data_IF_701816872926
#
_entry.id   IF_701816872926
#
_cell.length_a   1.000
_cell.length_b   1.000
_cell.length_c   1.000
_cell.angle_alpha   90.00
_cell.angle_beta   90.00
_cell.angle_gamma   90.00
#
_symmetry.space_group_name_H-M   'P 1'
#
loop_
_entity.id
_entity.type
_entity.pdbx_description
1 polymer ?
#
# COMPACT_ATOMS: atom_id res chain seq x y z
N UNK A 1 22.88 29.04 -11.49
CA UNK A 1 22.26 27.66 -11.76
C UNK A 1 21.81 26.58 -10.68
N UNK A 2 20.76 27.10 -10.01
CA UNK A 2 20.67 25.94 -8.86
C UNK A 2 20.34 24.50 -9.80
N UNK A 3 20.78 23.76 -8.97
CA UNK A 3 20.47 22.26 -9.41
C UNK A 3 19.29 21.88 -9.36
N UNK A 4 18.38 21.62 -10.25
CA UNK A 4 17.23 20.77 -10.02
C UNK A 4 16.90 19.82 -9.07
N UNK A 5 17.75 19.35 -8.14
CA UNK A 5 18.15 18.04 -7.19
C UNK A 5 17.37 18.23 -5.66
N UNK A 6 16.57 19.20 -5.56
CA UNK A 6 15.93 19.74 -3.97
C UNK A 6 14.49 18.76 -4.01
N UNK A 7 13.95 17.93 -4.82
CA UNK A 7 12.93 17.51 -4.73
C UNK A 7 13.33 16.01 -4.12
N UNK A 8 12.49 15.65 -2.97
CA UNK A 8 12.30 13.90 -2.58
C UNK A 8 11.94 12.95 -3.86
N UNK A 9 12.56 11.72 -4.35
CA UNK A 9 12.09 11.32 -4.66
C UNK A 9 10.47 10.49 -4.15
N UNK A 10 9.74 10.30 -5.12
CA UNK A 10 8.62 9.78 -4.72
C UNK A 10 8.70 8.08 -4.84
N UNK A 11 8.25 7.44 -3.94
CA UNK A 11 8.37 6.07 -4.42
C UNK A 11 6.83 5.46 -4.06
N UNK A 12 6.21 4.62 -4.95
CA UNK A 12 4.74 4.46 -4.82
C UNK A 12 4.63 2.65 -5.33
N UNK A 13 3.93 2.22 -3.88
CA UNK A 13 3.60 0.78 -4.10
C UNK A 13 2.05 0.40 -4.04
N UNK A 14 2.05 -0.51 -5.18
CA UNK A 14 0.49 -0.65 -5.27
C UNK A 14 0.14 -2.05 -4.42
N UNK A 15 -1.16 -2.03 -4.55
CA UNK A 15 -2.48 -3.19 -3.58
C UNK A 15 -2.04 -4.49 -4.09
N UNK A 16 -1.79 -5.62 -3.56
CA UNK A 16 -2.56 -6.90 -4.23
C UNK A 16 -3.06 -7.37 -5.07
N UNK A 17 -2.82 -7.96 -6.38
CA UNK A 17 -3.22 -7.81 -7.97
C UNK A 17 -2.60 -6.71 -8.50
N UNK A 18 -2.67 -5.40 -7.80
CA UNK A 18 -2.06 -4.58 -8.74
C UNK A 18 -0.55 -4.63 -9.09
N UNK A 19 -0.02 -3.86 -9.83
CA UNK A 19 1.11 -3.59 -10.47
C UNK A 19 1.77 -1.60 -10.72
N UNK A 20 3.05 -1.69 -10.68
CA UNK A 20 3.56 0.01 -11.04
C UNK A 20 2.65 0.53 -11.96
N UNK A 21 2.13 0.33 -13.14
CA UNK A 21 1.12 1.07 -13.90
C UNK A 21 -0.15 1.26 -13.25
N UNK A 22 -0.42 0.67 -11.71
CA UNK A 22 -2.02 1.39 -11.26
C UNK A 22 -1.15 3.06 -11.15
N UNK A 23 -0.66 3.39 -10.80
CA UNK A 23 0.29 4.42 -10.42
C UNK A 23 0.35 5.17 -11.64
N UNK A 24 0.35 4.51 -12.81
CA UNK A 24 0.56 5.69 -14.06
C UNK A 24 -0.19 7.37 -14.14
N UNK A 25 -1.37 6.67 -13.76
CA UNK A 25 -2.40 7.86 -14.43
C UNK A 25 -2.35 9.03 -13.12
N UNK A 26 -1.71 9.04 -12.06
CA UNK A 26 -1.14 10.08 -10.75
C UNK A 26 0.34 10.13 -11.39
N UNK A 27 1.10 9.41 -12.06
CA UNK A 27 2.63 10.22 -12.27
C UNK A 27 2.36 10.75 -13.37
N UNK A 28 1.67 10.58 -14.32
CA UNK A 28 1.47 11.77 -15.38
C UNK A 28 1.08 12.99 -15.17
N UNK A 29 0.05 13.03 -13.82
CA UNK A 29 -0.44 14.40 -12.96
C UNK A 29 0.67 14.97 -12.42
N UNK A 30 1.93 14.61 -12.31
CA UNK A 30 3.06 15.38 -11.27
C UNK A 30 4.49 15.41 -12.08
N UNK A 31 3.68 15.58 -13.60
CA UNK A 31 4.73 16.60 -14.06
C UNK A 31 5.95 17.67 -13.27
N UNK A 32 7.51 16.92 -13.73
CA UNK A 32 8.43 17.36 -13.05
C UNK A 32 8.84 16.89 -11.39
N UNK A 33 8.24 15.85 -10.89
CA UNK A 33 8.47 14.73 -9.62
C UNK A 33 9.03 13.76 -10.06
N UNK A 34 10.23 13.32 -9.14
CA UNK A 34 10.75 11.97 -9.39
C UNK A 34 10.10 10.98 -9.07
N UNK A 35 9.45 10.61 -9.61
CA UNK A 35 8.30 9.09 -9.45
C UNK A 35 8.74 7.89 -9.75
N UNK A 36 9.01 6.69 -8.91
CA UNK A 36 9.19 5.06 -9.36
C UNK A 36 7.94 4.63 -8.69
N UNK A 37 7.07 3.94 -9.53
CA UNK A 37 5.90 3.08 -8.74
C UNK A 37 6.71 1.58 -8.79
N UNK A 38 6.70 0.78 -8.03
CA UNK A 38 7.57 -0.24 -8.17
C UNK A 38 6.67 -1.65 -8.00
N UNK A 39 6.94 -2.80 -9.15
CA UNK A 39 6.17 -3.74 -8.69
C UNK A 39 6.72 -4.74 -7.36
N UNK A 40 5.45 -4.91 -6.41
CA UNK A 40 5.89 -5.53 -5.43
C UNK A 40 6.27 -7.23 -6.24
N UNK A 41 7.15 -8.15 -4.84
CA UNK A 41 6.83 -9.50 -5.21
C UNK A 41 5.89 -10.25 -5.40
N UNK A 42 5.82 -11.43 -6.55
CA UNK A 42 4.47 -11.93 -7.44
C UNK A 42 3.66 -11.26 -8.03
N UNK A 43 4.07 -9.97 -8.42
CA UNK A 43 3.46 -9.01 -9.05
C UNK A 43 4.21 -8.18 -10.47
N UNK A 44 3.55 -7.85 -11.29
CA UNK A 44 4.14 -7.39 -12.31
C UNK A 44 5.06 -7.87 -12.86
N UNK A 45 6.56 -7.13 -13.11
CA UNK A 45 7.98 -7.92 -13.75
C UNK A 45 8.34 -8.59 -12.74
N UNK A 46 7.77 -8.61 -11.23
CA UNK A 46 8.13 -9.44 -10.06
C UNK A 46 7.68 -11.01 -9.84
N UNK A 47 6.46 -10.86 -10.71
CA UNK A 47 5.73 -11.60 -10.82
C UNK A 47 6.43 -13.22 -10.01
N UNK A 48 8.24 -13.35 -10.37
CA UNK A 48 8.75 -14.88 -10.32
C UNK A 48 9.33 -14.58 -8.87
N UNK A 49 9.20 -13.35 -8.51
CA UNK A 49 10.01 -13.48 -7.08
C UNK A 49 9.06 -13.81 -6.05
N UNK A 50 9.56 -14.25 -4.99
CA UNK A 50 8.69 -15.01 -3.26
C UNK A 50 9.75 -14.10 -2.17
N UNK A 51 8.35 -13.61 -1.38
CA UNK A 51 9.00 -13.35 0.04
C UNK A 51 8.47 -14.33 1.09
N UNK A 52 8.92 -14.78 2.17
CA UNK A 52 8.43 -14.94 3.01
C UNK A 52 7.61 -14.86 3.83
N UNK A 53 7.65 -13.59 4.62
CA UNK A 53 7.01 -12.62 4.95
C UNK A 53 7.30 -10.91 4.52
N UNK A 54 7.35 -10.37 5.85
CA UNK A 54 6.98 -8.53 5.95
C UNK A 54 8.47 -8.40 6.15
N UNK A 55 9.85 -9.16 6.64
CA UNK A 55 10.63 -8.78 6.67
C UNK A 55 11.84 -8.96 5.17
N UNK A 56 11.31 -10.08 4.93
CA UNK A 56 12.02 -10.63 2.51
C UNK A 56 11.15 -9.52 2.52
N UNK A 57 10.11 -8.78 2.11
CA UNK A 57 9.33 -7.86 1.66
C UNK A 57 10.38 -6.13 2.07
N UNK A 58 10.26 -6.10 3.34
CA UNK A 58 11.45 -5.02 3.51
C UNK A 58 12.73 -5.50 3.09
N UNK A 59 13.23 -6.29 2.99
CA UNK A 59 14.67 -6.11 2.40
C UNK A 59 14.61 -6.18 0.51
N UNK A 60 13.79 -6.71 0.26
CA UNK A 60 13.37 -6.71 -0.81
C UNK A 60 13.35 -5.17 -1.44
N UNK A 61 12.56 -4.29 -0.52
CA UNK A 61 12.38 -2.98 -1.03
C UNK A 61 13.81 -2.17 -0.56
N UNK A 62 14.64 -2.58 0.10
CA UNK A 62 16.07 -1.87 0.27
C UNK A 62 16.85 -1.97 -0.84
N UNK A 63 16.39 -3.32 -1.47
CA UNK A 63 17.62 -3.63 -2.48
C UNK A 63 16.79 -3.14 -4.06
N UNK A 64 15.64 -3.08 -3.97
CA UNK A 64 15.28 -2.30 -4.74
C UNK A 64 15.34 -0.74 -4.92
N UNK A 65 15.87 -0.01 -3.52
CA UNK A 65 15.77 1.36 -3.46
C UNK A 65 17.51 1.75 -3.95
N UNK A 66 17.84 0.61 -3.33
CA UNK A 66 19.50 0.55 -3.40
C UNK A 66 20.24 0.27 -5.09
N UNK A 67 19.44 -0.69 -5.80
CA UNK A 67 19.06 -0.78 -7.23
C UNK A 67 19.26 0.48 -8.35
N UNK A 68 18.43 1.27 -7.84
CA UNK A 68 17.78 2.63 -8.62
C UNK A 68 18.74 3.77 -8.33
N UNK A 69 20.31 3.70 -7.15
CA UNK A 69 20.50 4.78 -6.39
C UNK A 69 19.39 5.70 -5.85
N UNK A 70 18.24 5.49 -4.99
CA UNK A 70 17.13 6.34 -4.36
C UNK A 70 17.68 6.26 -2.76
N UNK A 71 18.47 7.23 -2.36
CA UNK A 71 19.37 7.46 -0.98
C UNK A 71 18.47 8.24 0.16
N UNK A 72 17.37 9.03 -0.40
CA UNK A 72 16.45 9.90 -0.12
C UNK A 72 15.09 9.84 -0.67
N UNK A 73 13.84 9.40 -0.13
CA UNK A 73 12.83 9.02 -0.77
C UNK A 73 11.58 8.96 0.73
N UNK A 74 10.34 9.71 -0.39
CA UNK A 74 8.95 9.84 0.28
C UNK A 74 8.70 8.32 -0.06
N UNK A 75 7.68 7.84 0.62
CA UNK A 75 7.03 6.55 0.51
C UNK A 75 5.46 6.44 0.10
N UNK A 76 4.74 6.45 -0.46
CA UNK A 76 3.34 5.87 -0.63
C UNK A 76 3.07 4.74 -1.32
N UNK A 77 1.86 4.07 -0.13
CA UNK A 77 1.36 3.14 -0.24
C UNK A 77 -0.05 2.22 -0.48
N UNK A 78 -0.25 1.73 -1.14
CA UNK A 78 -1.61 1.86 -1.32
C UNK A 78 -2.33 0.02 -0.68
N UNK A 79 -3.48 0.09 0.37
CA UNK A 79 -3.83 -1.36 0.72
C UNK A 79 -2.20 -2.15 1.07
N UNK A 80 -2.00 -3.25 0.51
CA UNK A 80 -1.00 -4.03 0.90
C UNK A 80 0.21 -3.19 0.93
N UNK A 81 0.47 -2.51 -0.38
CA UNK A 81 1.65 -2.01 -0.50
C UNK A 81 2.25 -0.81 0.75
N UNK A 82 0.70 -0.15 1.27
CA UNK A 82 0.77 0.74 2.56
C UNK A 82 0.57 0.09 3.74
N UNK A 83 0.64 -1.86 3.86
CA UNK A 83 1.14 -2.30 5.00
C UNK A 83 2.71 -2.94 5.04
N UNK A 84 3.21 -2.76 3.76
CA UNK A 84 4.34 -2.99 3.29
C UNK A 84 5.71 -1.73 4.10
N UNK A 85 4.94 -0.82 3.36
CA UNK A 85 5.20 0.47 3.60
C UNK A 85 5.47 0.99 4.89
N UNK A 86 4.27 0.56 6.00
CA UNK A 86 4.22 1.03 7.16
C UNK A 86 5.52 -0.09 8.12
N UNK A 87 5.19 -1.15 7.73
CA UNK A 87 6.04 -2.09 7.90
C UNK A 87 7.49 -1.82 7.91
N UNK A 88 8.00 -1.19 6.49
CA UNK A 88 9.32 -0.51 6.57
C UNK A 88 9.69 0.47 6.87
N UNK A 89 9.09 1.38 7.33
CA UNK A 89 8.88 2.86 7.85
C UNK A 89 9.08 2.11 9.56
N UNK A 90 8.56 1.06 10.07
CA UNK A 90 8.85 0.39 11.63
C UNK A 90 10.24 -0.10 11.82
N UNK A 91 10.80 -0.46 10.65
CA UNK A 91 12.51 -0.30 10.37
C UNK A 91 13.37 0.09 10.53
N UNK A 92 12.81 1.66 10.27
CA UNK A 92 13.92 2.58 10.12
C UNK A 92 15.00 2.85 9.80
N UNK A 93 14.50 2.56 8.60
CA UNK A 93 15.36 2.56 7.01
C UNK A 93 16.10 3.74 7.17
N UNK A 94 17.42 3.99 6.39
CA UNK A 94 17.97 5.15 6.30
C UNK A 94 17.46 5.61 4.97
N UNK A 95 17.29 7.28 4.86
CA UNK A 95 16.65 7.81 3.74
C UNK A 95 15.43 8.05 3.84
N UNK A 96 14.29 7.56 4.61
CA UNK A 96 13.19 7.36 4.82
C UNK A 96 12.46 9.15 5.51
N UNK A 97 12.12 9.75 4.37
CA UNK A 97 11.52 11.27 5.07
C UNK A 97 10.10 11.38 5.76
N UNK A 98 9.22 10.48 5.06
CA UNK A 98 7.93 10.63 5.13
C UNK A 98 6.87 9.54 4.45
N UNK A 99 6.05 9.09 5.47
CA UNK A 99 5.30 7.73 4.98
C UNK A 99 3.74 8.43 4.43
N UNK A 100 3.04 8.03 3.36
CA UNK A 100 1.50 8.50 3.34
C UNK A 100 1.38 6.70 2.57
N UNK A 101 -0.57 6.61 3.43
CA UNK A 101 -0.76 5.63 3.65
C UNK A 101 -1.94 5.46 3.19
N UNK A 102 -2.65 4.67 1.94
CA UNK A 102 -3.77 4.91 1.77
C UNK A 102 -4.73 3.45 1.72
N UNK A 103 -5.26 3.48 2.31
CA UNK A 103 -6.66 3.07 2.96
C UNK A 103 -6.07 1.19 3.23
N UNK A 104 -4.93 1.15 4.26
CA UNK A 104 -4.45 -0.14 4.68
C UNK A 104 -4.58 0.07 6.40
N UNK A 105 -3.65 -0.91 6.65
CA UNK A 105 -4.05 -1.99 7.81
C UNK A 105 -3.04 -1.71 8.84
N UNK A 106 -2.79 -1.09 10.48
CA UNK A 106 -1.48 -1.44 11.11
C UNK A 106 -1.46 -2.58 12.06
N UNK A 107 -1.90 -3.19 11.45
CA UNK A 107 -1.78 -4.99 11.79
C UNK A 107 -2.69 -5.25 12.99
N UNK A 108 -3.33 -6.61 13.18
CA UNK A 108 -4.25 -7.04 13.99
C UNK A 108 -4.08 -7.51 15.19
N UNK A 109 -5.09 -7.33 16.37
CA UNK A 109 -4.94 -7.69 17.58
C UNK A 109 -4.65 -9.31 17.64
N UNK A 110 -3.28 -9.67 18.71
CA UNK A 110 -3.27 -11.40 18.25
C UNK A 110 -4.45 -12.24 18.33
N UNK A 111 -5.90 -11.68 19.03
CA UNK A 111 -7.08 -12.73 19.38
C UNK A 111 -7.52 -12.62 17.77
N UNK A 112 -7.27 -11.97 16.79
CA UNK A 112 -8.05 -12.38 15.61
C UNK A 112 -7.07 -13.04 14.30
N UNK A 113 -5.89 -12.92 14.30
CA UNK A 113 -4.95 -13.36 13.96
C UNK A 113 -4.95 -14.55 13.06
N UNK A 114 -5.22 -15.73 13.99
CA UNK A 114 -5.53 -17.10 12.98
C UNK A 114 -6.95 -17.27 12.65
N UNK A 115 -7.65 -16.43 12.93
CA UNK A 115 -9.01 -16.67 11.85
C UNK A 115 -8.74 -15.96 10.68
N UNK A 116 -8.18 -14.41 10.18
CA UNK A 116 -7.52 -14.05 9.34
C UNK A 116 -6.44 -14.88 8.50
N UNK A 117 -5.29 -15.81 9.26
CA UNK A 117 -4.72 -16.35 8.27
C UNK A 117 -5.69 -17.53 7.68
N UNK A 118 -6.59 -18.04 8.53
CA UNK A 118 -7.51 -18.88 7.56
C UNK A 118 -8.38 -18.39 6.67
N UNK A 119 -8.64 -17.19 6.65
CA UNK A 119 -9.41 -16.87 5.57
C UNK A 119 -8.41 -15.98 4.44
N UNK A 120 -7.03 -15.95 4.73
CA UNK A 120 -6.32 -15.51 3.62
C UNK A 120 -6.00 -16.66 2.61
N UNK A 121 -5.31 -17.74 3.78
CA UNK A 121 -5.38 -19.28 3.32
C UNK A 121 -6.33 -19.71 1.61
N UNK A 122 -7.72 -19.52 2.68
CA UNK A 122 -9.23 -19.49 1.62
C UNK A 122 -9.11 -18.92 0.70
N UNK A 123 -8.66 -17.79 -0.07
CA UNK A 123 -8.52 -17.05 -1.10
C UNK A 123 -7.00 -17.13 -1.57
N UNK A 124 -6.18 -18.05 -0.96
CA UNK A 124 -4.76 -18.68 -1.70
C UNK A 124 -4.85 -19.23 -2.43
N UNK A 125 -5.46 -20.31 -1.67
CA UNK A 125 -5.88 -21.82 -2.40
C UNK A 125 -6.87 -21.35 -3.81
N UNK A 126 -7.68 -20.56 -3.51
CA UNK A 126 -8.37 -20.20 -4.92
C UNK A 126 -7.64 -19.99 -6.12
N UNK A 127 -6.86 -18.78 -5.64
CA UNK A 127 -5.76 -18.14 -6.49
C UNK A 127 -4.47 -19.41 -7.42
N UNK A 128 -4.69 -20.25 -6.34
CA UNK A 128 -3.71 -21.60 -6.84
C UNK A 128 -4.44 -22.72 -7.80
N UNK A 129 -5.79 -22.59 -7.58
CA UNK A 129 -6.58 -24.42 -8.20
C UNK A 129 -7.84 -23.50 -8.77
N UNK A 130 -8.39 -22.57 -8.99
CA UNK A 130 -9.25 -21.81 -9.32
C UNK A 130 -8.82 -21.13 -11.02
N UNK A 131 -10.11 -21.24 -11.81
CA UNK A 131 -9.86 -20.16 -13.42
C UNK A 131 -9.86 -18.81 -12.24
N UNK A 132 -8.58 -17.72 -12.54
CA UNK A 132 -8.55 -16.37 -11.98
C UNK A 132 -9.49 -15.78 -12.76
N UNK A 133 -10.35 -16.10 -14.11
CA UNK A 133 -11.81 -14.90 -14.01
C UNK A 133 -12.69 -15.34 -13.14
N UNK A 134 -12.96 -16.32 -12.12
CA UNK A 134 -13.57 -16.80 -11.69
C UNK A 134 -13.16 -15.73 -9.74
N UNK A 135 -12.07 -16.29 -9.52
CA UNK A 135 -11.45 -16.15 -8.38
C UNK A 135 -11.59 -14.25 -8.43
N UNK A 136 -11.37 -13.58 -9.62
CA UNK A 136 -11.07 -12.21 -9.55
C UNK A 136 -12.51 -11.92 -9.79
N UNK A 137 -13.36 -12.45 -10.25
CA UNK A 137 -15.29 -11.93 -10.09
C UNK A 137 -15.27 -11.83 -8.26
N UNK A 138 -15.40 -13.07 -7.69
CA UNK A 138 -15.72 -13.14 -5.80
C UNK A 138 -14.52 -12.48 -5.23
N UNK A 139 -13.28 -12.07 -5.91
CA UNK A 139 -12.49 -10.83 -5.45
C UNK A 139 -13.06 -9.61 -5.31
N UNK A 140 -13.56 -9.18 -6.23
CA UNK A 140 -14.09 -7.68 -6.57
C UNK A 140 -15.75 -7.72 -5.54
N UNK A 141 -16.23 -8.66 -5.63
CA UNK A 141 -17.92 -8.82 -4.71
C UNK A 141 -17.13 -8.59 -3.28
N UNK A 142 -15.73 -8.65 -2.30
CA UNK A 142 -16.13 -8.31 -0.76
C UNK A 142 -15.71 -6.42 -0.80
N UNK A 143 -16.60 -6.60 0.95
CA UNK A 143 -16.94 -5.51 1.09
C UNK A 143 -16.43 -4.21 0.78
N UNK A 144 -14.75 -4.28 0.80
CA UNK A 144 -13.98 -3.26 0.57
C UNK A 144 -14.05 -2.92 -1.16
N UNK A 145 -15.06 -3.26 -1.78
CA UNK A 145 -15.03 -2.93 -2.91
C UNK A 145 -17.02 -2.89 -3.12
N UNK A 146 -17.61 -2.54 -2.32
CA UNK A 146 -18.63 -2.40 -2.14
C UNK A 146 -19.25 -1.12 -3.18
N UNK A 147 -18.67 0.38 -3.05
CA UNK A 147 -19.00 0.99 -3.90
C UNK A 147 -18.21 0.97 -5.02
N UNK A 148 -18.04 -0.05 -5.82
CA UNK A 148 -17.89 -0.34 -7.29
C UNK A 148 -19.30 -0.85 -7.38
N UNK A 149 -20.18 -0.27 -8.91
CA UNK A 149 -20.60 -0.90 -9.64
C UNK A 149 -20.57 -2.87 -9.91
N UNK A 150 -21.26 -3.30 -10.92
CA UNK A 150 -20.47 -4.59 -11.63
C UNK A 150 -19.98 -4.03 -12.58
N UNK A 151 -19.92 -2.92 -13.36
CA UNK A 151 -19.69 -2.94 -14.59
C UNK A 151 -18.32 -2.30 -14.23
N UNK A 152 -17.77 -1.84 -13.17
CA UNK A 152 -16.58 -1.26 -12.41
C UNK A 152 -15.99 -2.40 -11.67
N UNK A 153 -16.86 -3.50 -11.30
CA UNK A 153 -16.09 -4.89 -10.29
C UNK A 153 -15.03 -5.37 -11.83
N UNK A 154 -15.95 -5.79 -13.03
CA UNK A 154 -15.76 -6.19 -14.34
C UNK A 154 -14.41 -5.81 -14.99
N UNK A 155 -14.58 -4.19 -15.27
CA UNK A 155 -12.96 -3.50 -15.23
C UNK A 155 -12.10 -3.56 -14.39
N UNK A 156 -12.16 -3.75 -13.19
CA UNK A 156 -10.82 -4.32 -12.35
C UNK A 156 -10.75 -5.63 -12.39
N UNK A 157 -11.37 -6.48 -12.74
CA UNK A 157 -11.20 -8.01 -12.66
C UNK A 157 -10.04 -8.57 -14.10
N UNK A 158 -10.98 -7.58 -14.99
CA UNK A 158 -10.54 -7.78 -16.07
C UNK A 158 -9.19 -7.02 -16.43
N UNK A 159 -8.54 -6.17 -15.92
CA UNK A 159 -7.27 -5.55 -15.90
C UNK A 159 -6.10 -6.30 -14.54
N UNK A 160 -6.43 -7.56 -13.93
CA UNK A 160 -5.87 -8.21 -12.98
C UNK A 160 -5.91 -9.86 -13.80
N UNK A 161 -5.75 -10.01 -15.24
CA UNK A 161 -6.17 -11.24 -15.44
C UNK A 161 -4.54 -11.46 -15.95
N UNK A 162 -3.27 -10.44 -16.21
CA UNK A 162 -1.73 -11.00 -16.40
C UNK A 162 -1.30 -11.46 -15.03
N UNK A 163 -1.83 -11.20 -14.33
CA UNK A 163 -1.41 -12.20 -12.82
C UNK A 163 -1.10 -13.48 -12.61
N UNK A 164 -0.11 -14.42 -12.05
CA UNK A 164 0.01 -15.09 -12.15
C UNK A 164 -0.70 -15.86 -10.69
N UNK A 165 -1.61 -16.45 -10.81
CA UNK A 165 -2.62 -17.22 -9.30
C UNK A 165 -1.52 -17.47 -8.42
N UNK A 166 -0.45 -18.72 -8.66
CA UNK A 166 0.86 -19.22 -7.71
C UNK A 166 1.53 -17.80 -7.02
N UNK A 167 1.50 -16.95 -7.98
CA UNK A 167 2.20 -15.77 -7.27
C UNK A 167 1.71 -14.49 -6.18
N UNK A 168 0.48 -14.73 -6.45
CA UNK A 168 -0.53 -14.17 -6.03
C UNK A 168 -0.64 -14.50 -4.40
N UNK A 169 -1.22 -16.14 -4.60
CA UNK A 169 -1.25 -16.85 -3.55
C UNK A 169 -0.12 -17.11 -2.68
N UNK A 170 1.08 -17.07 -3.07
CA UNK A 170 2.36 -16.83 -2.36
C UNK A 170 2.58 -15.38 -1.66
N UNK A 171 2.48 -14.41 -2.17
CA UNK A 171 2.25 -13.31 -1.52
C UNK A 171 1.27 -13.07 -0.63
N UNK A 172 -0.16 -13.43 -1.03
CA UNK A 172 -1.22 -13.48 -0.31
C UNK A 172 -0.50 -14.49 1.68
N UNK A 173 -0.16 -15.18 1.32
CA UNK A 173 0.16 -16.33 2.41
C UNK A 173 1.32 -15.20 3.31
N UNK A 174 2.52 -14.96 2.23
CA UNK A 174 3.85 -14.41 3.04
C UNK A 174 3.01 -12.74 4.23
N UNK A 175 2.24 -12.17 3.33
CA UNK A 175 2.15 -10.87 3.96
C UNK A 175 0.29 -11.27 4.31
N UNK A 176 -0.52 -12.00 4.47
CA UNK A 176 -1.44 -12.07 5.42
C UNK A 176 -1.37 -11.03 6.55
N UNK A 177 -3.32 -10.22 6.62
CA UNK A 177 -2.72 -9.18 7.71
C UNK A 177 -2.67 -10.20 8.89
N UNK A 178 -2.82 -11.09 9.15
CA UNK A 178 -2.78 -11.90 10.27
C UNK A 178 -1.18 -12.48 10.61
N UNK A 179 -0.39 -12.37 9.91
CA UNK A 179 1.04 -12.51 9.88
C UNK A 179 1.83 -10.82 10.25
N UNK A 180 0.89 -9.72 9.88
CA UNK A 180 1.51 -8.49 9.60
C UNK A 180 1.70 -8.49 11.42
N UNK A 181 2.45 -7.81 11.75
CA UNK A 181 3.06 -7.35 13.14
C UNK A 181 1.55 -5.71 13.64
N UNK A 182 1.39 -6.23 15.10
CA UNK A 182 0.48 -4.64 15.50
C UNK A 182 1.84 -3.67 15.61
N UNK A 183 1.38 -2.74 14.59
CA UNK A 183 2.14 -1.51 14.07
C UNK A 183 2.07 -0.14 15.16
N UNK A 184 0.29 -0.33 15.35
CA UNK A 184 -0.06 0.77 16.34
C UNK A 184 0.51 1.11 17.14
N UNK A 185 1.05 0.08 18.15
CA UNK A 185 2.00 0.41 19.60
C UNK A 185 3.38 1.42 18.66
N UNK A 186 3.70 1.10 17.25
CA UNK A 186 4.79 1.91 16.55
C UNK A 186 4.58 3.29 16.48
N UNK A 187 3.21 3.68 15.88
CA UNK A 187 2.56 4.96 15.51
C UNK A 187 2.33 5.86 16.72
N UNK A 188 2.16 5.03 17.71
CA UNK A 188 2.08 5.79 19.50
C UNK A 188 3.42 6.08 20.01
N UNK A 189 4.36 5.01 19.62
CA UNK A 189 5.61 5.29 20.62
C UNK A 189 6.10 6.99 19.90
N UNK A 190 7.13 7.58 21.39
CA UNK A 190 7.58 8.67 20.92
C UNK A 190 8.93 8.11 20.24
N UNK A 191 9.54 8.89 19.80
CA UNK A 191 11.25 8.69 18.56
C UNK A 191 11.88 8.50 19.84
N UNK A 192 12.70 7.15 20.13
CA UNK A 192 13.72 7.51 20.89
C UNK A 192 14.74 8.35 20.47
N UNK A 193 15.28 9.01 19.59
CA UNK A 193 16.13 10.59 19.04
C UNK A 193 15.34 10.87 17.88
N UNK A 194 15.68 12.20 17.78
CA UNK A 194 15.58 13.08 16.35
C UNK A 194 13.87 13.26 16.14
N UNK A 195 13.80 14.01 15.25
CA UNK A 195 12.54 13.90 14.76
C UNK A 195 11.58 13.00 14.32
N UNK A 196 10.13 12.85 14.54
CA UNK A 196 9.14 12.03 14.06
C UNK A 196 8.80 11.52 13.27
N UNK A 197 9.26 10.41 12.29
CA UNK A 197 8.89 10.10 10.58
C UNK A 197 7.46 10.87 10.14
N UNK A 198 7.49 12.05 9.80
CA UNK A 198 5.99 12.58 9.03
C UNK A 198 4.61 11.16 8.62
N UNK A 199 3.77 10.97 8.88
CA UNK A 199 2.87 9.66 8.60
C UNK A 199 1.65 10.14 8.50
N UNK A 200 0.84 10.15 7.21
CA UNK A 200 -0.10 11.10 6.38
C UNK A 200 -0.83 9.65 6.23
N UNK A 201 -1.98 9.29 6.98
CA UNK A 201 -2.89 8.20 6.77
C UNK A 201 -4.27 8.72 5.94
N UNK A 202 -4.80 8.07 4.72
CA UNK A 202 -5.69 9.02 3.41
C UNK A 202 -6.96 7.52 3.69
N UNK A 203 -7.91 8.19 3.99
CA UNK A 203 -9.02 7.30 4.00
C UNK A 203 -10.25 7.57 2.72
N UNK A 204 -10.43 6.74 2.06
CA UNK A 204 -11.60 7.23 1.32
C UNK A 204 -12.90 7.03 2.15
N UNK A 205 -13.75 8.34 1.78
CA UNK A 205 -15.10 8.09 3.43
C UNK A 205 -16.34 7.58 2.37
N UNK A 206 -16.23 7.00 1.37
CA UNK A 206 -17.17 5.37 1.44
C UNK A 206 -16.46 4.31 1.59
N UNK A 207 -15.31 3.78 1.85
CA UNK A 207 -14.71 3.01 2.99
C UNK A 207 -14.77 2.83 3.24
N UNK A 208 -16.11 2.83 4.17
CA UNK A 208 -16.62 2.91 5.88
C UNK A 208 -15.38 1.66 6.41
N UNK A 209 -15.01 0.86 6.28
CA UNK A 209 -14.04 0.11 6.96
C UNK A 209 -12.26 0.65 7.52
N UNK A 210 -12.09 1.01 6.32
CA UNK A 210 -11.00 1.99 6.26
C UNK A 210 -10.49 3.29 7.11
N UNK A 211 -11.66 4.07 6.88
CA UNK A 211 -12.13 5.36 7.48
C UNK A 211 -12.56 5.33 8.86
N UNK A 212 -13.48 4.10 9.39
CA UNK A 212 -13.51 4.05 10.75
C UNK A 212 -11.90 3.37 11.59
N UNK A 213 -11.19 2.91 11.01
CA UNK A 213 -9.77 2.53 11.44
C UNK A 213 -9.01 3.43 11.73
N UNK A 214 -8.90 4.48 10.15
CA UNK A 214 -8.22 5.32 10.84
C UNK A 214 -8.57 6.58 11.84
N UNK A 215 -10.16 6.61 12.21
CA UNK A 215 -10.44 7.49 13.25
C UNK A 215 -10.13 6.61 14.27
N UNK A 216 -10.24 5.25 14.63
CA UNK A 216 -9.96 4.45 15.80
C UNK A 216 -8.06 4.94 15.92
N UNK A 217 -7.86 5.05 15.34
CA UNK A 217 -6.05 5.03 15.05
C UNK A 217 -5.98 6.69 16.04
N UNK A 218 -6.41 7.37 15.41
CA UNK A 218 -6.34 9.18 15.78
C UNK A 218 -6.99 8.78 17.34
N UNK A 219 -8.28 8.54 17.57
CA UNK A 219 -8.87 8.34 18.84
C UNK A 219 -7.76 7.42 19.81
N UNK A 220 -7.08 6.69 19.49
CA UNK A 220 -6.30 6.22 20.17
C UNK A 220 -4.77 6.75 20.70
N UNK A 221 -4.40 7.76 20.34
CA UNK A 221 -3.24 8.33 19.98
C UNK A 221 -2.25 8.10 19.14
N UNK A 222 -2.67 7.49 18.21
CA UNK A 222 -1.34 7.25 17.27
C UNK A 222 -1.20 8.66 16.41
N UNK A 223 0.22 8.87 16.00
CA UNK A 223 0.56 9.96 15.70
C UNK A 223 0.88 10.19 13.90
N UNK A 224 -0.86 10.25 13.57
CA UNK A 224 -0.91 9.99 11.97
C UNK A 224 -1.71 11.55 12.13
N UNK A 225 -1.44 11.72 10.87
CA UNK A 225 -2.03 13.06 10.36
C UNK A 225 -3.17 12.43 9.00
N UNK A 226 -4.58 12.04 9.66
CA UNK A 226 -5.41 11.62 9.06
C UNK A 226 -5.92 12.61 8.01
N UNK A 227 -6.30 11.82 6.78
CA UNK A 227 -6.65 12.76 5.66
C UNK A 227 -7.80 11.78 5.09
N UNK A 228 -9.22 12.51 4.63
CA UNK A 228 -10.14 12.20 4.07
C UNK A 228 -10.55 12.66 2.35
N UNK A 229 -10.41 11.67 1.85
CA UNK A 229 -10.76 12.08 0.42
C UNK A 229 -12.30 11.60 0.12
N UNK A 230 -13.11 11.88 -0.90
CA UNK A 230 -14.64 11.87 -1.13
C UNK A 230 -14.10 10.10 -2.32
N UNK A 231 -14.27 9.11 -2.00
CA UNK A 231 -14.10 8.18 -2.91
C UNK A 231 -14.06 6.51 -1.67
N UNK A 232 -13.60 5.37 -2.51
CA UNK A 232 -14.10 4.29 -1.94
C UNK A 232 -12.72 4.07 -1.54
N UNK A 233 -11.90 2.41 -1.69
CA UNK A 233 -11.19 1.77 -1.21
C UNK A 233 -9.61 1.99 -2.16
N UNK A 234 -9.60 2.40 -3.46
CA UNK A 234 -8.76 2.65 -4.28
C UNK A 234 -8.68 3.95 -4.99
N UNK A 235 -8.45 5.43 -4.11
CA UNK A 235 -8.62 6.63 -4.33
C UNK A 235 -7.71 7.15 -5.71
N UNK A 236 -6.46 6.40 -5.39
CA UNK A 236 -5.27 6.88 -6.26
C UNK A 236 -5.67 6.45 -8.39
N UNK A 237 -6.32 5.11 -8.17
CA UNK A 237 -6.99 4.61 -9.05
C UNK A 237 -8.31 5.48 -10.16
N UNK A 238 -9.41 5.99 -9.07
CA UNK A 238 -10.37 6.50 -9.27
C UNK A 238 -10.72 7.93 -9.17
N UNK A 239 -9.60 8.42 -8.61
CA UNK A 239 -9.59 9.76 -8.76
C UNK A 239 -7.90 10.53 -9.06
N UNK A 240 -7.01 9.94 -10.28
CA UNK A 240 -5.66 10.29 -10.21
C UNK A 240 -5.55 11.39 -10.05
N UNK A 241 -6.08 12.63 -10.31
CA UNK A 241 -5.46 14.17 -10.92
C UNK A 241 -5.62 14.45 -9.26
N UNK A 242 -6.58 14.41 -8.35
CA UNK A 242 -6.87 14.96 -6.68
C UNK A 242 -5.92 14.29 -6.32
N UNK A 243 -5.79 12.85 -6.42
CA UNK A 243 -4.35 12.29 -5.27
C UNK A 243 -3.44 12.80 -6.20
N UNK A 244 -2.76 13.26 -6.98
CA UNK A 244 -1.61 13.85 -7.61
C UNK A 244 -1.53 15.22 -7.03
N UNK A 245 -2.38 16.02 -7.34
CA UNK A 245 -2.39 17.19 -6.11
C UNK A 245 -2.16 16.82 -4.74
N UNK A 246 -3.15 16.04 -3.77
CA UNK A 246 -2.85 15.48 -2.81
C UNK A 246 -1.07 15.63 -2.29
N UNK A 247 -0.70 14.27 -3.54
CA UNK A 247 0.35 14.25 -3.23
C UNK A 247 1.64 15.27 -3.49
N UNK A 248 1.27 16.02 -4.42
CA UNK A 248 2.06 17.41 -4.36
C UNK A 248 2.15 18.20 -3.16
N UNK A 249 0.91 18.19 -2.61
CA UNK A 249 0.41 19.41 -1.17
C UNK A 249 1.29 18.57 -0.28
N UNK A 250 1.41 17.08 -0.29
CA UNK A 250 2.16 16.74 1.02
C UNK A 250 3.38 16.95 0.65
N UNK A 251 3.83 16.59 -0.77
CA UNK A 251 5.83 16.53 -0.63
C UNK A 251 6.05 17.99 -0.21
N UNK A 252 5.13 18.98 -0.24
CA UNK A 252 5.55 20.17 0.00
C UNK A 252 5.66 21.04 1.23
N UNK A 253 4.53 20.15 1.86
CA UNK A 253 3.98 20.22 3.44
C UNK A 253 4.42 19.45 4.24
N UNK A 254 5.80 18.74 3.67
CA UNK A 254 5.85 17.60 4.76
C UNK A 254 7.47 17.80 5.23
N UNK A 255 7.93 18.29 6.18
CA UNK A 255 9.37 19.20 6.58
C UNK A 255 9.88 17.67 6.31
#
# INVERSE_FOLDING_TARGET
MASSTDQPTLVLLHGLLGDANDWQPVIEALPGMDCHALDLPGHGHNQHLRVSGFEEAHEWLCDALKARGIEQYRLAGYSLGGRLALYHASRSPAGLQALLLENCHPGLPLAERAARIEHDERWARRFEREPLTEVLADWYRQGVFADLDEAARARQAARRLGNEGTAVASMLRATSLGQQPDLAPWLRAEPLAGTRLPVTWLSGSRDHKFHQLACQLVKQGCNINHLTLDGGHNLHASQPETFAQLLREWVVNTP
#
